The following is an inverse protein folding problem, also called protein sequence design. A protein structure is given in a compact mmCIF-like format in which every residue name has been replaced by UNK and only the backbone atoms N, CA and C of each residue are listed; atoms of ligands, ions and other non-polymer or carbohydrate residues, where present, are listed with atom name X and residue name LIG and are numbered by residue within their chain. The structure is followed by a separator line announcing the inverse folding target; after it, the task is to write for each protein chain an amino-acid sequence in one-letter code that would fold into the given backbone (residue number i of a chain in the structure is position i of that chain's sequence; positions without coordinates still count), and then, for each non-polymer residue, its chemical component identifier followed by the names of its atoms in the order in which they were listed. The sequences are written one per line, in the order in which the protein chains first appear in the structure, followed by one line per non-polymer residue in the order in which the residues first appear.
data_IF_119862258295
#
_entry.id   IF_119862258295
#
_cell.length_a   1.000
_cell.length_b   1.000
_cell.length_c   1.000
_cell.angle_alpha   90.00
_cell.angle_beta   90.00
_cell.angle_gamma   90.00
#
_symmetry.space_group_name_H-M   'P 1'
#
loop_
_entity.id
_entity.type
_entity.pdbx_description
1 polymer ?
#
# COMPACT_ATOMS: atom_id res chain seq x y z
N UNK A 1 -16.01 -1.34 -18.65
CA UNK A 1 -14.73 -1.13 -18.71
C UNK A 1 -14.29 0.32 -18.49
N UNK A 2 -13.39 0.15 -17.10
CA UNK A 2 -12.94 1.53 -17.09
C UNK A 2 -11.67 2.13 -18.20
N UNK A 3 -11.98 2.48 -19.08
CA UNK A 3 -10.64 2.76 -20.14
C UNK A 3 -9.97 3.79 -19.33
N UNK A 4 -8.44 3.05 -19.30
CA UNK A 4 -7.08 4.08 -18.64
C UNK A 4 -7.04 3.79 -17.34
N UNK A 5 -7.56 2.55 -16.19
CA UNK A 5 -7.44 2.53 -14.97
C UNK A 5 -5.74 2.25 -14.84
N UNK A 6 -4.94 1.62 -15.64
CA UNK A 6 -3.61 1.16 -15.42
C UNK A 6 -3.37 -0.23 -14.89
N UNK A 7 -4.50 -1.39 -15.27
CA UNK A 7 -4.13 -2.49 -14.65
C UNK A 7 -3.14 -3.12 -14.92
N UNK A 8 -2.38 -3.68 -13.93
CA UNK A 8 -0.77 -4.24 -13.77
C UNK A 8 0.21 -3.49 -13.77
N UNK A 9 -0.07 -2.17 -13.02
CA UNK A 9 1.07 -0.65 -13.19
C UNK A 9 1.92 -1.30 -11.87
N UNK A 10 0.95 -2.33 -10.74
CA UNK A 10 1.94 -2.90 -9.46
C UNK A 10 1.28 -4.34 -10.31
N UNK A 11 2.41 -5.09 -9.55
CA UNK A 11 1.90 -7.29 -9.62
C UNK A 11 2.92 -7.57 -8.77
N UNK A 12 2.54 -8.26 -7.81
CA UNK A 12 3.04 -8.77 -6.55
C UNK A 12 2.48 -9.88 -6.44
N UNK A 13 3.51 -11.23 -5.89
CA UNK A 13 3.08 -12.62 -5.55
C UNK A 13 3.59 -12.62 -4.21
N UNK A 14 2.53 -13.75 -3.50
CA UNK A 14 2.88 -13.86 -1.79
C UNK A 14 3.52 -15.11 -1.78
N UNK A 15 4.76 -14.49 -1.67
CA UNK A 15 6.15 -15.43 -1.01
C UNK A 15 6.02 -16.29 -0.03
N UNK A 16 6.94 -17.07 0.24
CA UNK A 16 6.80 -18.08 2.00
C UNK A 16 5.63 -19.07 1.56
N UNK A 17 4.78 -18.88 1.05
CA UNK A 17 3.49 -19.71 0.88
C UNK A 17 3.56 -20.77 0.01
N UNK A 18 3.01 -22.21 -0.24
CA UNK A 18 3.24 -22.99 -1.16
C UNK A 18 2.17 -22.77 -2.20
N UNK A 19 1.18 -22.43 -2.01
CA UNK A 19 -0.02 -22.10 -2.37
C UNK A 19 -0.09 -20.34 -2.19
N UNK A 20 0.57 -19.28 -2.39
CA UNK A 20 0.40 -18.08 -2.62
C UNK A 20 -0.61 -17.44 -3.44
N UNK A 21 -0.66 -16.63 -3.08
CA UNK A 21 -1.54 -15.36 -4.15
C UNK A 21 -0.77 -14.16 -5.24
N UNK A 22 -1.53 -13.78 -6.05
CA UNK A 22 -1.20 -12.45 -7.03
C UNK A 22 -1.47 -11.63 -6.89
N UNK A 23 -1.18 -10.60 -6.19
CA UNK A 23 -1.79 -9.21 -6.35
C UNK A 23 -1.61 -8.64 -7.59
N UNK A 24 -2.30 -7.82 -8.46
CA UNK A 24 -2.63 -6.70 -9.45
C UNK A 24 -3.51 -5.50 -9.13
N UNK A 25 -3.10 -4.36 -9.88
CA UNK A 25 -3.36 -3.01 -9.21
C UNK A 25 -3.71 -1.99 -10.33
N UNK A 26 -4.79 -1.16 -10.24
CA UNK A 26 -5.16 -0.17 -11.45
C UNK A 26 -5.26 1.32 -10.60
N UNK A 27 -4.39 2.14 -10.61
CA UNK A 27 -3.98 3.12 -9.34
C UNK A 27 -5.01 4.16 -10.18
N UNK A 28 -5.25 4.14 -11.21
CA UNK A 28 -6.19 5.17 -12.18
C UNK A 28 -7.36 4.42 -12.36
N UNK A 29 -7.86 3.46 -11.80
CA UNK A 29 -9.62 3.06 -11.67
C UNK A 29 -10.06 4.53 -10.92
N UNK A 30 -11.16 4.82 -11.43
CA UNK A 30 -12.19 5.88 -11.61
C UNK A 30 -13.86 4.88 -10.78
N UNK A 31 -14.18 5.55 -9.65
CA UNK A 31 -15.60 5.67 -9.96
C UNK A 31 -16.22 6.69 -9.05
N UNK A 32 -17.19 6.50 -10.03
CA UNK A 32 -18.26 8.06 -10.56
C UNK A 32 -19.58 7.72 -9.05
N UNK A 33 -19.30 9.08 -8.62
CA UNK A 33 -20.50 9.09 -7.10
C UNK A 33 -20.63 10.58 -7.25
N UNK A 34 -22.46 10.69 -7.06
CA UNK A 34 -22.29 11.99 -7.25
C UNK A 34 -22.36 12.88 -8.62
N UNK A 35 -22.37 11.93 -9.48
CA UNK A 35 -21.48 12.77 -10.96
C UNK A 35 -20.34 13.31 -10.77
N UNK A 36 -19.41 12.92 -9.93
CA UNK A 36 -17.81 13.18 -9.74
C UNK A 36 -17.53 11.83 -10.14
N UNK A 37 -15.86 12.12 -10.86
CA UNK A 37 -14.95 11.16 -11.14
C UNK A 37 -13.94 11.07 -9.84
N UNK A 38 -14.06 9.83 -8.90
CA UNK A 38 -13.11 9.56 -8.01
C UNK A 38 -12.12 8.67 -8.73
N UNK A 39 -10.60 9.20 -8.84
CA UNK A 39 -9.64 8.44 -8.84
C UNK A 39 -8.98 7.56 -7.76
N UNK A 40 -9.72 6.65 -6.97
CA UNK A 40 -9.48 5.86 -5.89
C UNK A 40 -8.31 4.76 -6.49
N UNK A 41 -8.74 3.86 -7.24
CA UNK A 41 -7.74 2.84 -7.56
C UNK A 41 -7.88 1.77 -7.04
N UNK A 42 -7.49 0.65 -7.58
CA UNK A 42 -8.46 -0.72 -6.95
C UNK A 42 -6.99 -1.75 -7.03
N UNK A 43 -7.11 -2.65 -6.47
CA UNK A 43 -6.60 -3.82 -6.31
C UNK A 43 -7.32 -5.67 -6.69
N UNK A 44 -6.69 -6.35 -6.89
CA UNK A 44 -7.23 -7.28 -7.22
C UNK A 44 -6.12 -8.22 -6.43
N UNK A 45 -6.60 -9.91 -6.19
CA UNK A 45 -5.62 -10.68 -5.76
C UNK A 45 -6.80 -12.29 -6.25
N UNK A 46 -5.86 -13.16 -6.82
CA UNK A 46 -6.22 -14.01 -7.32
C UNK A 46 -5.21 -15.02 -6.41
N UNK A 47 -5.57 -16.46 -7.17
CA UNK A 47 -5.04 -17.69 -6.68
C UNK A 47 -3.68 -17.67 -7.90
N UNK A 48 -2.36 -18.58 -7.61
CA UNK A 48 -1.32 -18.73 -8.06
C UNK A 48 -1.31 -19.12 -9.78
N UNK A 49 -2.26 -20.36 -9.68
CA UNK A 49 -3.25 -20.34 -11.28
C UNK A 49 -3.80 -18.90 -12.08
N UNK A 50 -4.26 -17.90 -11.11
CA UNK A 50 -4.57 -16.74 -11.87
C UNK A 50 -5.94 -16.71 -11.84
N UNK A 51 -6.50 -17.92 -11.44
CA UNK A 51 -8.20 -18.09 -11.31
C UNK A 51 -9.01 -17.80 -9.96
N UNK A 52 -10.06 -17.30 -10.11
CA UNK A 52 -10.99 -16.30 -8.94
C UNK A 52 -11.44 -17.71 -8.43
N UNK A 53 -11.03 -18.01 -6.79
CA UNK A 53 -12.16 -18.49 -5.86
C UNK A 53 -13.25 -17.54 -5.28
N UNK A 54 -14.50 -17.91 -5.47
CA UNK A 54 -15.16 -17.44 -4.01
C UNK A 54 -15.25 -18.18 -2.93
N UNK A 55 -14.34 -19.07 -2.55
CA UNK A 55 -14.74 -19.25 -1.45
C UNK A 55 -13.42 -19.04 -0.56
N UNK A 56 -12.22 -18.09 -0.94
CA UNK A 56 -11.21 -17.65 -0.65
C UNK A 56 -11.06 -16.12 -0.40
N UNK A 57 -11.59 -15.64 0.63
CA UNK A 57 -12.00 -14.59 1.02
C UNK A 57 -10.47 -13.31 1.14
N UNK A 58 -9.59 -13.58 0.65
CA UNK A 58 -8.30 -13.11 0.59
C UNK A 58 -8.57 -12.01 -1.45
N UNK A 59 -9.63 -12.92 -1.99
CA UNK A 59 -9.96 -12.46 -3.47
C UNK A 59 -11.25 -12.21 -3.41
N UNK A 60 -11.93 -12.12 -2.38
CA UNK A 60 -13.52 -11.77 -2.42
C UNK A 60 -13.43 -10.20 -1.39
N UNK A 61 -12.68 -9.86 -1.16
CA UNK A 61 -12.03 -8.85 -0.35
C UNK A 61 -11.86 -7.48 -1.88
N UNK A 62 -12.26 -6.24 -1.66
CA UNK A 62 -12.90 -5.36 -2.50
C UNK A 62 -11.36 -4.69 -2.98
N UNK A 63 -10.30 -4.75 -1.90
CA UNK A 63 -9.39 -3.91 -2.02
C UNK A 63 -9.75 -2.55 -2.54
N UNK A 64 -10.33 -1.73 -2.59
CA UNK A 64 -10.99 -0.33 -2.83
C UNK A 64 -11.09 0.56 -0.96
N UNK A 65 -10.02 0.34 -0.51
CA UNK A 65 -9.90 0.99 1.13
C UNK A 65 -10.13 1.77 0.91
N UNK A 66 -10.02 3.19 -0.46
CA UNK A 66 -10.06 4.81 -0.04
C UNK A 66 -11.63 4.79 -0.31
N UNK A 67 -12.06 5.69 0.09
CA UNK A 67 -13.65 5.82 0.39
C UNK A 67 -13.96 7.13 -0.36
N UNK A 68 -14.60 6.41 -2.09
CA UNK A 68 -15.04 7.66 -3.07
C UNK A 68 -16.00 8.48 -2.27
N UNK A 69 -17.03 8.21 -1.88
CA UNK A 69 -17.64 10.06 -1.42
C UNK A 69 -16.97 10.85 -0.70
N UNK A 70 -15.74 10.46 -0.27
CA UNK A 70 -14.91 11.81 0.34
C UNK A 70 -14.32 12.70 -1.15
N UNK A 71 -13.85 13.89 -0.59
CA UNK A 71 -13.14 14.78 -1.48
C UNK A 71 -11.67 14.81 -1.76
N UNK A 72 -11.10 15.31 -2.22
CA UNK A 72 -9.77 15.46 -2.13
C UNK A 72 -8.81 15.90 -1.07
N UNK A 73 -9.27 16.72 0.14
CA UNK A 73 -9.24 16.83 1.31
C UNK A 73 -8.80 15.40 2.11
N UNK A 74 -9.49 14.51 1.95
CA UNK A 74 -9.59 13.09 2.40
C UNK A 74 -9.24 11.72 1.36
N UNK A 75 -10.01 11.14 1.24
CA UNK A 75 -9.36 10.05 0.39
C UNK A 75 -9.74 9.79 -0.98
N UNK A 76 -11.20 10.66 -1.32
CA UNK A 76 -11.60 10.85 -2.85
C UNK A 76 -10.43 10.87 -3.89
N UNK A 77 -9.52 11.16 -3.96
CA UNK A 77 -8.12 11.18 -5.16
C UNK A 77 -7.29 9.88 -4.65
N UNK A 78 -7.54 9.00 -4.11
CA UNK A 78 -6.35 8.21 -3.26
C UNK A 78 -5.32 7.51 -4.21
N UNK A 79 -5.92 7.10 -5.32
CA UNK A 79 -4.71 6.82 -6.20
C UNK A 79 -4.19 5.35 -5.84
N UNK A 80 -4.78 4.50 -5.12
CA UNK A 80 -3.85 3.60 -4.52
C UNK A 80 -3.75 2.32 -5.35
N UNK A 81 -2.36 1.86 -5.31
CA UNK A 81 -2.49 0.89 -5.89
C UNK A 81 -0.78 1.05 -6.65
N UNK A 82 -0.86 2.15 -7.00
CA UNK A 82 0.11 2.88 -7.42
C UNK A 82 1.85 1.63 -7.29
N UNK A 83 1.69 1.63 -5.92
CA UNK A 83 2.49 0.59 -5.63
C UNK A 83 2.29 -0.45 -4.42
N UNK A 84 2.61 -1.66 -3.90
CA UNK A 84 1.79 -2.41 -3.54
C UNK A 84 2.77 -3.88 -3.17
N UNK A 85 2.01 -4.56 -2.15
CA UNK A 85 2.95 -6.10 -2.46
C UNK A 85 2.29 -6.78 -1.65
N UNK A 86 2.59 -8.21 -1.12
CA UNK A 86 2.03 -9.06 -0.14
C UNK A 86 3.31 -9.40 0.88
N UNK A 87 3.03 -9.90 2.42
CA UNK A 87 3.86 -10.64 3.07
C UNK A 87 2.84 -12.14 3.22
N UNK A 88 3.44 -12.87 4.11
CA UNK A 88 2.86 -14.15 4.58
C UNK A 88 1.09 -14.02 5.00
N UNK A 89 1.32 -12.66 5.70
CA UNK A 89 -0.23 -12.52 6.26
C UNK A 89 -0.91 -11.01 5.73
N UNK A 90 -0.07 -9.95 5.14
CA UNK A 90 -0.62 -8.63 4.75
C UNK A 90 -0.42 -8.34 3.13
N UNK A 91 -1.66 -7.78 2.90
CA UNK A 91 -1.84 -6.84 1.45
C UNK A 91 -1.32 -5.73 2.02
N UNK A 92 -0.54 -4.85 1.59
CA UNK A 92 0.20 -3.63 2.05
C UNK A 92 0.04 -2.45 0.43
N UNK A 93 -0.19 -1.36 0.37
CA UNK A 93 -0.82 -0.67 -1.12
C UNK A 93 -0.66 0.60 -0.27
N UNK A 94 0.26 1.38 -1.27
CA UNK A 94 0.37 2.77 -1.30
C UNK A 94 -0.26 3.47 -2.30
N UNK A 95 -0.61 5.00 -1.33
CA UNK A 95 -2.38 5.55 -2.11
C UNK A 95 -1.79 7.13 -2.21
N UNK A 96 -0.74 7.48 -2.96
CA UNK A 96 -0.21 9.12 -3.08
C UNK A 96 -0.98 10.22 -3.45
N UNK A 97 -2.68 9.88 -3.58
CA UNK A 97 -3.46 10.83 -3.84
C UNK A 97 -4.24 11.40 -2.19
N UNK A 98 -4.21 10.04 -1.48
CA UNK A 98 -5.15 10.78 0.01
C UNK A 98 -4.66 11.62 0.86
N UNK A 99 -5.39 12.61 1.08
CA UNK A 99 -4.95 13.96 1.91
C UNK A 99 -4.39 15.01 1.67
N UNK A 100 -4.99 15.41 0.17
CA UNK A 100 -4.35 16.40 -0.56
C UNK A 100 -2.25 16.08 -0.79
N UNK A 101 -2.24 15.14 -1.83
CA UNK A 101 -1.63 14.16 -1.86
C UNK A 101 -0.41 14.10 -1.02
N UNK A 102 -0.79 14.13 0.40
CA UNK A 102 0.34 13.67 1.59
C UNK A 102 0.55 12.39 0.94
N UNK A 103 -0.17 11.65 0.69
CA UNK A 103 -0.13 9.93 0.68
C UNK A 103 -0.55 9.17 1.90
N UNK A 104 -0.92 8.18 1.48
CA UNK A 104 -1.13 6.82 2.48
C UNK A 104 -0.40 5.82 2.16
N UNK A 105 -0.32 4.98 2.82
CA UNK A 105 -0.10 3.11 2.65
C UNK A 105 -1.51 2.42 4.03
N UNK A 106 -2.03 1.94 3.17
CA UNK A 106 -3.12 0.71 3.57
C UNK A 106 -2.20 -0.62 3.33
N UNK A 107 -2.57 -1.48 5.02
CA UNK A 107 -1.83 -2.47 5.34
C UNK A 107 -3.23 -3.45 5.22
N UNK A 108 -4.12 -4.51 4.52
CA UNK A 108 -4.97 -5.75 5.00
C UNK A 108 -4.40 -6.63 5.84
N UNK A 109 -4.06 -6.95 7.05
CA UNK A 109 -3.99 -8.37 7.51
C UNK A 109 -4.69 -9.06 7.43
N UNK A 110 -4.80 -10.44 7.59
CA UNK A 110 -5.62 -11.24 6.93
C UNK A 110 -4.84 -12.62 8.11
N UNK A 111 -5.71 -13.55 8.83
CA UNK A 111 -5.42 -14.61 9.42
C UNK A 111 -5.13 -15.53 8.30
N UNK A 112 -3.60 -16.37 9.02
CA UNK A 112 -3.18 -16.89 8.32
C UNK A 112 -3.80 -18.47 8.36
N UNK A 113 -4.76 -18.93 9.45
CA UNK A 113 -5.58 -19.86 9.84
C UNK A 113 -6.82 -20.01 8.75
N UNK A 114 -6.44 -20.80 7.76
CA UNK A 114 -8.17 -21.27 6.84
C UNK A 114 -9.33 -21.09 7.89
N UNK A 115 -8.82 -21.65 9.00
CA UNK A 115 -10.80 -21.25 9.48
C UNK A 115 -11.13 -20.34 10.18
N UNK A 116 -10.26 -18.83 10.18
CA UNK A 116 -10.08 -17.74 10.92
C UNK A 116 -9.97 -17.20 9.39
N UNK A 117 -10.09 -17.36 8.40
CA UNK A 117 -9.58 -16.38 6.86
C UNK A 117 -10.49 -14.96 6.80
N UNK A 118 -11.67 -14.82 7.62
CA UNK A 118 -12.96 -13.89 7.74
C UNK A 118 -12.44 -12.84 8.78
N UNK A 119 -11.19 -12.79 9.48
CA UNK A 119 -10.71 -11.96 10.03
C UNK A 119 -9.58 -11.57 9.58
N UNK A 120 -9.79 -9.75 9.67
CA UNK A 120 -8.97 -8.80 8.95
C UNK A 120 -9.29 -7.71 9.43
N UNK A 121 -8.20 -7.18 9.55
CA UNK A 121 -7.67 -5.65 10.06
C UNK A 121 -7.26 -4.78 9.04
N UNK A 122 -7.55 -3.90 8.97
CA UNK A 122 -7.15 -2.73 8.07
C UNK A 122 -6.11 -1.94 9.00
N UNK A 123 -4.75 -1.52 8.72
CA UNK A 123 -4.08 -0.25 9.55
C UNK A 123 -3.66 0.68 8.16
N UNK A 124 -3.36 2.04 8.65
CA UNK A 124 -3.06 2.87 7.62
C UNK A 124 -2.32 3.86 8.34
N UNK A 125 -1.39 4.88 8.38
CA UNK A 125 -0.72 6.46 8.53
C UNK A 125 -1.85 6.90 9.10
N UNK A 126 -3.11 7.49 7.78
CA UNK A 126 -4.16 8.59 8.15
C UNK A 126 -3.54 9.72 7.71
N UNK A 127 -3.98 11.02 8.16
CA UNK A 127 -3.31 12.09 8.08
C UNK A 127 -1.94 12.85 9.01
N UNK A 128 -1.12 13.18 8.33
CA UNK A 128 0.36 13.09 9.04
C UNK A 128 0.21 14.76 8.94
N UNK A 129 -0.56 15.45 8.47
CA UNK A 129 -0.70 17.31 7.94
C UNK A 129 1.09 16.86 7.27
N UNK A 130 1.44 16.48 5.88
CA UNK A 130 2.17 16.35 5.31
C UNK A 130 1.87 16.64 3.82
N UNK A 131 1.33 17.74 3.39
CA UNK A 131 0.53 17.81 1.91
C UNK A 131 1.34 17.67 0.64
N UNK A 132 0.98 17.20 -0.03
CA UNK A 132 1.70 17.19 -1.43
C UNK A 132 2.99 16.31 -1.81
N UNK A 133 3.17 15.44 -0.30
CA UNK A 133 4.18 14.35 -0.64
C UNK A 133 4.48 13.53 -1.02
N UNK A 134 3.29 12.78 -1.68
CA UNK A 134 3.55 11.68 -2.07
C UNK A 134 3.60 10.57 -1.63
N UNK A 135 3.75 10.18 -0.09
CA UNK A 135 3.67 9.01 0.31
C UNK A 135 3.05 7.81 -0.01
N UNK A 136 3.38 6.93 -0.10
CA UNK A 136 3.09 5.60 -0.76
C UNK A 136 2.97 6.00 -2.00
N UNK A 137 4.10 6.14 -2.95
CA UNK A 137 5.06 6.42 -4.21
C UNK A 137 5.46 5.03 -4.37
N UNK A 138 6.09 4.55 -3.73
CA UNK A 138 6.80 3.14 -3.49
C UNK A 138 6.42 2.60 -1.77
N UNK A 139 6.33 1.74 -1.67
CA UNK A 139 5.76 0.98 -0.17
C UNK A 139 6.71 -0.58 -0.40
N UNK A 140 7.46 -1.03 0.51
CA UNK A 140 7.60 -2.17 0.89
C UNK A 140 7.34 -2.75 2.42
N UNK A 141 7.28 -3.74 2.95
CA UNK A 141 6.89 -4.50 4.23
C UNK A 141 7.68 -5.58 4.16
N UNK A 142 8.45 -5.14 5.65
CA UNK A 142 9.79 -6.16 5.72
C UNK A 142 10.11 -6.58 7.05
N UNK A 143 10.62 -7.48 7.82
CA UNK A 143 11.13 -7.91 9.25
C UNK A 143 12.29 -7.74 9.24
N UNK A 144 13.27 -7.64 10.55
CA UNK A 144 14.37 -6.92 10.57
C UNK A 144 15.12 -5.65 10.32
N UNK A 145 14.21 -5.04 10.13
CA UNK A 145 14.20 -3.59 10.04
C UNK A 145 14.57 -2.75 11.65
N UNK A 146 13.30 -2.27 11.88
CA UNK A 146 13.25 -1.80 12.98
C UNK A 146 13.23 -2.62 14.42
N UNK A 147 12.84 -3.42 14.12
CA UNK A 147 12.84 -5.07 14.86
C UNK A 147 13.32 -6.14 14.40
N UNK A 148 13.95 -7.29 15.06
CA UNK A 148 14.09 -8.58 14.19
C UNK A 148 12.63 -9.54 13.99
N UNK A 149 12.03 -8.87 14.54
CA UNK A 149 10.34 -10.13 14.62
C UNK A 149 8.93 -9.01 14.07
N UNK A 150 9.23 -7.87 13.99
CA UNK A 150 8.11 -7.33 13.80
C UNK A 150 8.41 -6.82 12.26
N UNK A 151 6.88 -6.47 11.68
CA UNK A 151 7.37 -6.00 10.21
C UNK A 151 7.36 -4.25 10.35
N UNK A 152 8.18 -4.48 9.60
CA UNK A 152 8.31 -3.10 9.35
C UNK A 152 7.91 -2.12 8.18
N UNK A 153 6.63 -1.43 8.13
CA UNK A 153 6.26 -0.90 6.44
C UNK A 153 7.53 0.75 6.25
N UNK A 154 7.71 0.08 5.33
CA UNK A 154 8.73 1.31 4.55
C UNK A 154 8.29 2.13 3.37
N UNK A 155 8.09 3.18 3.24
CA UNK A 155 7.07 4.09 2.31
C UNK A 155 8.24 5.42 1.88
N UNK A 156 8.20 5.58 0.88
CA UNK A 156 8.56 6.60 -0.23
C UNK A 156 7.84 7.51 -0.18
N UNK A 157 8.32 9.08 -0.09
CA UNK A 157 7.34 10.54 -0.15
C UNK A 157 8.45 11.32 -1.40
N UNK A 158 8.28 11.13 -2.50
CA UNK A 158 9.38 11.36 -3.54
C UNK A 158 9.45 13.44 -3.26
N UNK A 159 8.22 13.84 -2.81
CA UNK A 159 7.96 15.15 -2.94
C UNK A 159 8.01 15.88 -1.54
N UNK A 160 8.30 14.99 -0.52
CA UNK A 160 8.52 15.74 1.11
C UNK A 160 9.54 16.51 0.66
N UNK A 161 9.06 17.91 1.33
CA UNK A 161 10.18 18.86 1.69
C UNK A 161 10.83 19.50 -0.04
N UNK A 162 10.21 19.07 -0.83
CA UNK A 162 10.84 19.17 -2.39
C UNK A 162 12.12 17.96 -2.40
N UNK A 163 12.81 17.72 -1.53
CA UNK A 163 14.12 16.49 -1.63
C UNK A 163 13.49 15.30 -1.65
N UNK A 164 12.56 14.62 -1.27
CA UNK A 164 11.57 13.63 -1.21
C UNK A 164 12.37 12.81 0.25
N UNK A 165 11.99 11.97 0.91
CA UNK A 165 12.30 11.00 1.97
C UNK A 165 11.73 9.89 1.95
N UNK A 166 12.38 8.84 2.93
CA UNK A 166 11.81 7.54 3.41
C UNK A 166 10.99 7.28 4.64
N UNK A 167 10.18 6.89 4.75
CA UNK A 167 9.13 6.53 6.13
C UNK A 167 9.33 5.46 6.31
N UNK A 168 9.98 5.02 7.67
CA UNK A 168 9.36 3.74 8.16
C UNK A 168 8.52 3.65 9.69
N UNK A 169 7.44 2.70 9.40
CA UNK A 169 6.27 2.66 10.09
C UNK A 169 6.15 1.40 10.87
N UNK A 170 5.71 1.73 12.16
CA UNK A 170 5.53 0.05 13.02
C UNK A 170 3.87 -0.04 12.86
N UNK A 171 3.71 -1.50 13.14
CA UNK A 171 2.05 -1.27 12.65
C UNK A 171 2.00 -1.87 14.51
N UNK A 172 0.26 -1.23 14.73
CA UNK A 172 0.03 -1.19 15.90
C UNK A 172 -1.05 -1.95 15.98
N UNK A 173 -2.18 -1.94 17.40
CA UNK A 173 -3.54 -2.74 16.70
C UNK A 173 -4.41 -1.72 16.07
N UNK A 174 -4.38 -0.22 15.96
CA UNK A 174 -5.33 0.13 15.29
C UNK A 174 -4.81 0.70 14.19
N UNK A 175 -3.59 1.76 14.32
CA UNK A 175 -2.69 2.05 12.59
C UNK A 175 -1.45 2.00 12.28
N UNK A 176 -0.68 2.79 11.68
CA UNK A 176 0.25 2.45 11.08
C UNK A 176 1.36 3.96 12.42
N UNK A 177 1.95 3.76 12.89
CA UNK A 177 2.98 5.21 13.54
C UNK A 177 4.17 4.74 12.76
N UNK A 178 4.45 6.39 12.85
CA UNK A 178 5.71 6.65 12.05
C UNK A 178 6.99 6.70 12.83
N UNK A 179 8.46 5.92 12.45
CA UNK A 179 8.86 5.33 13.72
C UNK A 179 10.17 6.21 13.16
N UNK A 180 10.71 6.09 12.03
CA UNK A 180 11.57 7.06 11.38
C UNK A 180 11.80 7.34 10.10
N UNK A 181 12.36 8.88 9.79
CA UNK A 181 12.16 9.44 8.39
C UNK A 181 13.50 9.57 7.91
N UNK A 182 13.97 9.53 6.92
CA UNK A 182 15.16 9.38 6.15
C UNK A 182 15.37 10.12 5.38
N UNK A 183 15.71 12.18 4.99
CA UNK A 183 15.44 12.88 4.41
C UNK A 183 16.32 13.08 3.50
N UNK A 184 15.48 13.57 2.04
CA UNK A 184 16.58 13.44 0.96
C UNK A 184 17.60 14.87 0.50
N UNK A 185 18.64 14.69 0.36
CA UNK A 185 19.19 15.92 0.34
C UNK A 185 19.85 17.00 -0.77
N UNK A 186 19.02 16.16 -1.74
CA UNK A 186 18.95 17.41 -3.30
C UNK A 186 17.43 17.43 -3.78
N UNK A 187 17.18 18.98 -3.65
CA UNK A 187 16.39 19.62 -4.34
C UNK A 187 15.95 18.87 -5.96
N UNK A 188 14.69 18.42 -5.85
CA UNK A 188 14.18 17.62 -7.18
C UNK A 188 14.44 16.13 -7.29
N UNK A 189 15.58 15.81 -6.64
CA UNK A 189 15.90 14.15 -6.58
C UNK A 189 14.77 13.38 -6.59
N UNK A 190 14.11 12.95 -6.09
CA UNK A 190 13.09 12.46 -6.09
C UNK A 190 13.58 11.12 -5.17
N UNK A 191 13.86 11.65 -4.13
CA UNK A 191 14.65 10.44 -3.21
C UNK A 191 13.21 9.57 -2.08
N UNK A 192 13.47 8.29 -2.42
CA UNK A 192 12.03 7.47 -1.74
C UNK A 192 11.10 6.97 -3.29
N UNK A 193 11.64 7.58 -4.53
CA UNK A 193 11.04 6.87 -5.25
C UNK A 193 10.75 5.68 -6.06
N UNK A 194 11.90 4.57 -5.35
CA UNK A 194 12.13 3.00 -4.98
C UNK A 194 12.27 2.84 -4.27
N UNK A 195 12.30 1.93 -3.42
CA UNK A 195 12.74 1.25 -2.57
C UNK A 195 13.00 -0.38 -2.70
N UNK A 196 14.36 -0.83 -2.51
CA UNK A 196 14.42 -2.30 -2.03
C UNK A 196 14.89 -2.66 -0.34
N UNK A 197 14.72 -3.66 0.30
CA UNK A 197 15.06 -4.41 1.22
C UNK A 197 15.95 -5.44 0.70
N UNK A 198 17.13 -5.48 2.02
CA UNK A 198 18.12 -7.00 1.29
C UNK A 198 18.64 -6.49 3.12
N UNK A 199 19.53 -7.76 3.22
CA UNK A 199 20.44 -7.93 4.27
C UNK A 199 22.08 -8.21 3.66
N UNK A 200 22.63 -7.00 3.63
CA UNK A 200 23.60 -6.99 2.58
C UNK A 200 25.09 -7.23 3.55
N UNK A 201 25.09 -7.68 4.51
CA UNK A 201 26.22 -7.54 5.90
C UNK A 201 25.88 -9.06 6.22
N UNK A 202 25.11 -10.00 6.29
CA UNK A 202 24.56 -11.46 6.39
C UNK A 202 24.94 -11.02 8.47
N UNK A 203 24.49 -9.97 9.11
CA UNK A 203 24.51 -10.03 10.46
C UNK A 203 23.29 -10.07 11.30
N UNK A 204 22.30 -10.88 10.71
CA UNK A 204 21.04 -11.64 11.09
C UNK A 204 21.83 -12.21 12.25
#
# INVERSE_FOLDING_TARGET
MVEGMWLGVTVASQRGQPVGRVLACGHRYVKITEEQRRMIGKCYVRSNDLTFDPDDDWQTYSYEVCNPNYDMELEGMCNMGISGGMTDTDVYIGATGSYLWQGNVHVTWRDPDPANAWDSRSRDFGQLKRRYSYMGYSVLEERKMLSRDEYTVVTGSPRDESKGSVMLGRKTEKNIEPALIIPGEQVGSYFGNSLAVTDLNNDE
#
